data_IF_601477184708
#
_entry.id   IF_601477184708
#
_cell.length_a   1.000
_cell.length_b   1.000
_cell.length_c   1.000
_cell.angle_alpha   90.00
_cell.angle_beta   90.00
_cell.angle_gamma   90.00
#
_symmetry.space_group_name_H-M   'P 1'
#
loop_
_entity.id
_entity.type
_entity.pdbx_description
1 polymer ?
#
# COMPACT_ATOMS: atom_id res chain seq x y z
N UNK A 1 -8.78 7.33 25.58
CA UNK A 1 -8.52 7.15 23.69
C UNK A 1 -7.90 6.51 23.43
N UNK A 2 -8.92 5.25 22.79
CA UNK A 2 -8.17 3.64 22.68
C UNK A 2 -7.93 3.74 21.21
N UNK A 3 -6.25 3.39 21.06
CA UNK A 3 -6.04 3.22 19.94
C UNK A 3 -6.79 2.37 18.96
N UNK A 4 -7.16 2.49 17.83
CA UNK A 4 -7.70 2.26 16.84
C UNK A 4 -7.28 1.20 16.16
N UNK A 5 -6.69 0.10 16.56
CA UNK A 5 -5.79 -1.24 16.16
C UNK A 5 -6.45 -1.32 14.48
N UNK A 6 -7.70 -1.08 14.24
CA UNK A 6 -8.48 -1.15 12.62
C UNK A 6 -7.44 0.12 11.89
N UNK A 7 -7.45 0.79 12.32
CA UNK A 7 -6.92 2.15 12.55
C UNK A 7 -5.07 2.46 11.89
N UNK A 8 -4.45 1.21 11.96
CA UNK A 8 -3.25 0.70 11.47
C UNK A 8 -2.92 -0.40 10.15
N UNK A 9 -2.10 0.09 9.40
CA UNK A 9 -1.41 -1.13 8.70
C UNK A 9 -1.33 -2.44 9.05
N UNK A 10 -1.70 -3.61 8.46
CA UNK A 10 -2.12 -3.60 7.68
C UNK A 10 -3.80 -3.59 7.53
N UNK A 11 -4.37 -3.44 8.42
CA UNK A 11 -5.82 -3.00 8.49
C UNK A 11 -6.29 -1.94 7.73
N UNK A 12 -7.35 -2.14 7.14
CA UNK A 12 -8.06 -1.23 6.37
C UNK A 12 -8.83 -0.03 6.64
N UNK A 13 -8.73 0.19 8.35
CA UNK A 13 -9.32 1.46 9.31
C UNK A 13 -9.28 2.58 7.83
N UNK A 14 -7.65 2.90 7.92
CA UNK A 14 -7.30 4.26 8.00
C UNK A 14 -8.01 4.51 6.22
N UNK A 15 -8.15 3.54 5.48
CA UNK A 15 -8.89 3.53 4.00
C UNK A 15 -9.99 4.04 4.04
N UNK A 16 -10.80 3.22 4.67
CA UNK A 16 -12.00 3.65 4.93
C UNK A 16 -12.47 5.16 5.43
N UNK A 17 -11.66 5.85 6.24
CA UNK A 17 -11.91 6.73 6.66
C UNK A 17 -11.23 7.63 5.73
N UNK A 18 -10.38 7.45 4.75
CA UNK A 18 -10.39 8.44 3.63
C UNK A 18 -11.21 8.27 2.21
N UNK A 19 -12.17 7.05 2.13
CA UNK A 19 -13.18 7.05 1.34
C UNK A 19 -14.71 7.81 2.00
N UNK A 20 -14.75 8.00 3.52
CA UNK A 20 -15.50 9.17 3.86
C UNK A 20 -15.20 9.85 3.55
N UNK A 21 -14.08 10.87 3.81
CA UNK A 21 -13.28 11.95 3.54
C UNK A 21 -13.68 11.97 2.17
N UNK A 22 -13.28 11.48 1.12
CA UNK A 22 -13.29 12.12 0.04
C UNK A 22 -13.50 10.32 -0.66
N UNK A 23 -15.16 10.74 -0.81
CA UNK A 23 -16.04 9.86 -1.45
C UNK A 23 -15.60 9.07 -3.07
N UNK A 24 -15.02 9.76 -3.86
CA UNK A 24 -14.28 9.58 -5.35
C UNK A 24 -13.34 9.37 -5.50
N UNK A 25 -12.46 8.35 -3.70
CA UNK A 25 -11.63 7.93 -4.09
C UNK A 25 -11.91 6.03 -4.51
N UNK A 26 -11.66 5.41 -5.65
CA UNK A 26 -11.45 4.25 -6.07
C UNK A 26 -10.35 3.63 -6.01
N UNK A 27 -10.47 2.93 -5.02
CA UNK A 27 -9.00 1.49 -4.70
C UNK A 27 -8.33 1.59 -5.66
N UNK A 28 -9.40 0.34 -6.78
CA UNK A 28 -9.10 -0.29 -7.84
C UNK A 28 -8.47 0.60 -8.84
N UNK A 29 -8.30 1.82 -8.36
CA UNK A 29 -7.58 2.82 -9.26
C UNK A 29 -6.45 3.46 -8.48
N UNK A 30 -6.20 3.18 -7.16
CA UNK A 30 -5.18 3.36 -6.44
C UNK A 30 -4.20 2.55 -6.47
N UNK A 31 -2.76 4.00 -5.91
CA UNK A 31 -1.66 3.09 -5.63
C UNK A 31 -1.44 2.83 -4.46
N UNK A 32 -1.17 1.75 -3.76
CA UNK A 32 -0.39 1.98 -2.39
C UNK A 32 1.13 1.79 -2.53
N UNK A 33 2.66 2.81 -2.04
CA UNK A 33 3.47 2.40 -2.74
C UNK A 33 4.10 3.05 -1.29
N UNK A 34 5.31 1.83 -0.51
CA UNK A 34 5.21 1.68 1.08
C UNK A 34 6.63 0.87 0.93
N UNK A 35 7.55 0.55 1.98
CA UNK A 35 8.79 0.03 1.99
C UNK A 35 8.62 -0.75 2.63
N UNK A 36 7.53 -1.42 3.64
CA UNK A 36 7.13 -2.73 4.63
C UNK A 36 6.44 -3.23 3.52
N UNK A 37 6.12 -4.50 4.21
CA UNK A 37 5.30 -5.89 3.96
C UNK A 37 3.57 -5.90 4.80
N UNK A 38 3.40 -4.39 5.63
CA UNK A 38 2.43 -3.83 5.90
C UNK A 38 1.74 -3.00 5.16
N UNK A 39 2.43 -2.37 4.19
CA UNK A 39 2.14 -1.41 3.11
C UNK A 39 1.76 -2.17 1.89
N UNK A 40 2.21 -3.35 1.70
CA UNK A 40 1.55 -3.95 0.42
C UNK A 40 -0.01 -4.97 1.23
N UNK A 41 0.22 -5.65 2.05
CA UNK A 41 -0.77 -6.29 2.50
C UNK A 41 -2.20 -5.24 2.59
N UNK A 42 -1.74 -4.10 3.06
CA UNK A 42 -2.71 -3.14 3.06
C UNK A 42 -3.96 -2.73 1.61
N UNK A 43 -2.64 -3.05 0.44
CA UNK A 43 -3.11 -2.29 -0.37
C UNK A 43 -3.93 -3.35 -1.03
N UNK A 44 -3.13 -4.86 -0.91
CA UNK A 44 -4.03 -5.92 -1.59
C UNK A 44 -5.21 -5.83 -1.08
N UNK A 45 -5.25 -6.01 0.36
CA UNK A 45 -6.82 -6.22 0.72
C UNK A 45 -7.63 -5.16 0.63
N UNK A 46 -7.22 -4.12 0.17
CA UNK A 46 -8.30 -3.13 -0.81
C UNK A 46 -8.09 -3.14 -2.28
N UNK A 47 -7.64 -4.12 -2.57
CA UNK A 47 -7.43 -4.34 -4.36
C UNK A 47 -7.07 -3.06 -5.21
N UNK A 48 -5.99 -2.29 -4.53
CA UNK A 48 -5.24 -1.39 -4.91
C UNK A 48 -3.99 -2.26 -5.53
N UNK A 49 -3.25 -1.39 -6.44
CA UNK A 49 -2.32 -1.96 -7.34
C UNK A 49 -0.93 -1.71 -6.21
N UNK A 50 0.22 -2.10 -6.12
CA UNK A 50 0.91 -2.07 -4.81
C UNK A 50 2.62 -2.15 -5.02
N UNK A 51 3.35 -1.00 -4.63
CA UNK A 51 4.60 -1.02 -5.39
C UNK A 51 5.16 -0.70 -4.02
N UNK A 52 6.20 -2.01 -4.02
CA UNK A 52 7.43 -2.00 -2.83
C UNK A 52 8.85 -0.97 -3.53
N UNK A 53 8.48 0.12 -2.19
CA UNK A 53 9.51 0.87 -2.74
C UNK A 53 11.24 0.76 -1.34
N UNK A 54 12.27 0.54 -2.45
CA UNK A 54 14.00 0.38 -1.80
C UNK A 54 13.87 -1.13 -1.29
N UNK A 55 15.09 -1.22 -1.30
CA UNK A 55 15.63 -3.37 -0.99
C UNK A 55 15.87 -3.15 0.84
N UNK A 56 15.07 -2.74 0.94
CA UNK A 56 14.78 -2.82 2.41
C UNK A 56 14.55 -4.05 2.64
N UNK A 57 15.96 -4.69 3.86
CA UNK A 57 16.18 -6.27 4.55
C UNK A 57 14.60 -6.20 5.47
N UNK A 58 13.82 -4.97 5.64
CA UNK A 58 12.25 -5.26 6.37
C UNK A 58 11.31 -5.56 6.24
N UNK A 59 11.63 -6.29 4.22
CA UNK A 59 10.39 -6.86 3.87
C UNK A 59 10.85 -9.05 4.02
N UNK A 60 11.73 -9.21 4.96
CA UNK A 60 11.54 -10.01 5.25
C UNK A 60 11.24 -10.33 6.95
N UNK A 61 9.75 -10.46 7.09
CA UNK A 61 9.11 -11.77 7.84
C UNK A 61 7.53 -11.54 7.05
N UNK A 62 7.33 -11.68 5.93
CA UNK A 62 6.29 -11.03 5.05
C UNK A 62 4.94 -11.95 5.30
N UNK A 63 4.04 -10.97 5.81
CA UNK A 63 2.38 -11.22 5.64
C UNK A 63 2.41 -12.02 4.52
N UNK A 64 1.66 -13.43 4.37
CA UNK A 64 1.43 -13.86 3.80
C UNK A 64 0.79 -13.43 2.41
N UNK A 65 -0.30 -12.29 2.76
CA UNK A 65 -1.09 -11.49 1.75
C UNK A 65 -0.12 -10.04 1.69
N UNK A 66 1.12 -10.18 1.28
CA UNK A 66 1.73 -9.02 0.80
C UNK A 66 2.90 -9.27 -0.13
N UNK A 67 1.94 -9.46 -1.73
CA UNK A 67 2.55 -9.44 -2.70
C UNK A 67 2.59 -8.07 -3.29
N UNK A 68 3.60 -7.69 -3.47
CA UNK A 68 3.63 -6.36 -4.58
C UNK A 68 3.42 -6.85 -5.73
N UNK A 69 2.83 -5.72 -6.78
CA UNK A 69 3.27 -6.14 -8.30
C UNK A 69 3.87 -5.30 -9.09
N UNK A 70 4.68 -4.38 -8.25
CA UNK A 70 6.31 -4.06 -8.57
C UNK A 70 7.42 -3.74 -7.64
N UNK A 71 8.53 -4.30 -7.39
CA UNK A 71 9.90 -3.55 -6.63
C UNK A 71 10.31 -2.65 -7.09
N UNK A 72 10.88 -1.10 -6.71
CA UNK A 72 11.65 -0.24 -7.06
C UNK A 72 12.03 0.63 -6.21
N UNK A 73 13.28 1.13 -6.87
CA UNK A 73 14.62 1.51 -5.51
C UNK A 73 14.09 2.94 -5.33
N UNK A 74 13.67 3.26 -6.35
CA UNK A 74 13.44 4.81 -6.23
C UNK A 74 11.98 5.50 -6.18
N UNK A 75 11.48 6.59 -5.58
CA UNK A 75 10.29 7.48 -6.65
C UNK A 75 10.40 7.73 -7.77
N UNK A 76 11.70 7.69 -8.78
CA UNK A 76 11.86 8.41 -9.64
C UNK A 76 11.44 7.08 -10.32
N UNK A 77 11.79 5.95 -10.43
CA UNK A 77 11.41 4.54 -11.19
C UNK A 77 9.72 4.13 -10.67
N UNK A 78 9.60 5.22 -9.78
CA UNK A 78 8.22 4.59 -9.54
C UNK A 78 6.98 6.20 -10.72
N UNK A 79 7.42 6.91 -10.53
CA UNK A 79 7.31 7.42 -11.60
C UNK A 79 6.80 7.39 -12.98
N UNK A 80 8.56 6.65 -13.36
CA UNK A 80 8.63 5.89 -14.79
C UNK A 80 7.80 4.67 -15.09
N UNK A 81 7.58 3.99 -13.81
CA UNK A 81 6.87 3.06 -14.04
C UNK A 81 5.52 3.16 -14.19
N UNK A 82 4.42 4.35 -13.57
CA UNK A 82 3.22 4.76 -13.73
C UNK A 82 3.52 5.25 -14.92
N UNK A 83 4.20 5.79 -15.72
CA UNK A 83 4.04 6.46 -16.95
C UNK A 83 3.90 5.01 -18.22
N UNK A 84 4.10 3.74 -17.85
CA UNK A 84 4.60 2.64 -18.50
C UNK A 84 2.97 1.83 -18.61
N UNK A 85 2.34 2.45 -17.68
CA UNK A 85 1.22 1.41 -17.36
C UNK A 85 0.11 2.18 -18.61
#
# INVERSE_FOLDING_TARGET
FGDDIFCRKPNPGMAFQAKQDFPDVDFQKSLMIGDSASDIAFGNRLGMKTILLGSSHAYEAALPDSVPDAKLDSLTDVALWIESL
#
